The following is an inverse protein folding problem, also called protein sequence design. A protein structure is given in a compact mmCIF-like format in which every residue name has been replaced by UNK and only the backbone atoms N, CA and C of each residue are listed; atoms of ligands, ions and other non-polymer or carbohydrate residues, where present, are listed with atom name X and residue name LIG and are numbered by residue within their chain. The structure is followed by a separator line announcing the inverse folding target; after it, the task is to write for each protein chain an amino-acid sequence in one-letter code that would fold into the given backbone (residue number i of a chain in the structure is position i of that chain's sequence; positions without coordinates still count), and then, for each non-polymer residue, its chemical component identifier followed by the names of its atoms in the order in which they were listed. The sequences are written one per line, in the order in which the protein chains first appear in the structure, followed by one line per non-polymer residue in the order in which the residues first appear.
data_IF_676680258646
#
_entry.id   IF_676680258646
#
_cell.length_a   1.000
_cell.length_b   1.000
_cell.length_c   1.000
_cell.angle_alpha   90.00
_cell.angle_beta   90.00
_cell.angle_gamma   90.00
#
_symmetry.space_group_name_H-M   'P 1'
#
loop_
_entity.id
_entity.type
_entity.pdbx_description
1 polymer ?
#
# COMPACT_ATOMS: atom_id res chain seq x y z
N UNK A 1 17.21 12.58 1.44
CA UNK A 1 16.10 11.84 0.81
C UNK A 1 16.20 10.37 1.58
N UNK A 2 15.81 10.11 2.45
CA UNK A 2 16.25 9.00 3.10
C UNK A 2 15.84 7.48 2.51
N UNK A 3 16.12 7.29 2.18
CA UNK A 3 16.14 5.74 0.93
C UNK A 3 15.91 4.72 2.50
N UNK A 4 14.41 4.78 2.39
CA UNK A 4 14.18 3.36 3.67
C UNK A 4 14.27 2.33 2.51
N UNK A 5 15.81 1.85 2.42
CA UNK A 5 15.54 -0.32 2.59
C UNK A 5 15.18 -0.09 3.49
N UNK A 6 13.88 -1.22 3.32
CA UNK A 6 13.44 -1.76 4.46
C UNK A 6 14.42 -3.22 4.18
N UNK A 7 14.70 -3.29 6.18
CA UNK A 7 15.94 -4.20 6.03
C UNK A 7 15.82 -5.54 4.98
N UNK A 8 16.63 -6.29 4.31
CA UNK A 8 16.03 -7.33 3.58
C UNK A 8 15.62 -8.41 4.71
N UNK A 9 16.19 -8.54 6.05
CA UNK A 9 15.90 -9.40 6.76
C UNK A 9 14.18 -8.89 7.79
N UNK A 10 13.90 -7.65 7.25
CA UNK A 10 12.53 -7.43 7.57
C UNK A 10 11.57 -7.56 5.94
N UNK A 11 12.08 -7.60 5.54
CA UNK A 11 11.27 -7.97 4.46
C UNK A 11 11.10 -9.71 4.26
N UNK A 12 11.89 -10.24 4.53
CA UNK A 12 11.59 -11.82 4.74
C UNK A 12 11.19 -12.55 5.88
N UNK A 13 10.79 -12.03 7.04
CA UNK A 13 10.39 -11.91 8.15
C UNK A 13 8.64 -11.71 7.84
N UNK A 14 8.57 -10.88 7.16
CA UNK A 14 7.48 -10.26 6.81
C UNK A 14 6.45 -10.89 5.81
N UNK A 15 7.05 -11.88 4.61
CA UNK A 15 7.06 -12.64 3.87
C UNK A 15 6.61 -13.85 4.28
N UNK A 16 7.68 -14.46 5.29
CA UNK A 16 7.62 -15.59 6.26
C UNK A 16 5.97 -15.24 7.26
N UNK A 17 5.98 -14.16 7.58
CA UNK A 17 4.27 -13.68 8.32
C UNK A 17 3.24 -14.17 7.74
N UNK A 18 3.19 -13.45 6.26
CA UNK A 18 2.21 -13.54 5.64
C UNK A 18 2.06 -15.03 5.17
N UNK A 19 3.11 -15.82 4.40
CA UNK A 19 2.96 -17.51 4.34
C UNK A 19 2.23 -18.21 5.34
N UNK A 20 2.53 -17.69 6.65
CA UNK A 20 1.87 -18.76 7.62
C UNK A 20 0.82 -18.09 8.32
N UNK A 21 0.42 -17.21 7.69
CA UNK A 21 -0.97 -16.80 7.61
C UNK A 21 -2.18 -17.51 6.31
N UNK A 22 -1.25 -18.26 5.43
CA UNK A 22 -1.90 -18.84 4.17
C UNK A 22 -2.03 -17.51 3.57
N UNK A 23 -1.76 -16.09 3.85
CA UNK A 23 -1.56 -15.21 2.69
C UNK A 23 -0.64 -14.45 1.66
N UNK A 24 -1.32 -14.36 0.41
CA UNK A 24 -0.25 -14.29 -0.77
C UNK A 24 0.73 -13.31 -0.72
N UNK A 25 1.60 -12.72 -0.18
CA UNK A 25 2.16 -11.79 -0.20
C UNK A 25 2.12 -11.00 -1.25
N UNK A 26 2.18 -11.62 -2.54
CA UNK A 26 1.92 -10.29 -4.08
C UNK A 26 0.35 -9.63 -3.71
N UNK A 27 -0.32 -10.61 -3.60
CA UNK A 27 -1.79 -10.53 -3.51
C UNK A 27 -1.86 -9.49 -2.47
N UNK A 28 -1.73 -9.49 -1.12
CA UNK A 28 -1.71 -8.48 0.19
C UNK A 28 -1.21 -7.07 -0.53
N UNK A 29 0.05 -7.43 -0.64
CA UNK A 29 0.13 -6.34 -1.56
C UNK A 29 0.05 -5.12 -2.49
N UNK A 30 -0.32 -5.94 -3.61
CA UNK A 30 -1.88 -5.12 -4.58
C UNK A 30 -3.08 -4.77 -3.74
N UNK A 31 -3.39 -5.42 -2.82
CA UNK A 31 -4.79 -4.91 -2.17
C UNK A 31 -4.00 -3.51 -1.27
N UNK A 32 -3.37 -3.57 -0.77
CA UNK A 32 -2.51 -2.07 -0.35
C UNK A 32 -2.33 -1.30 -1.00
N UNK A 33 -1.47 -1.46 -2.40
CA UNK A 33 -1.75 -0.48 -3.63
C UNK A 33 -2.95 0.39 -3.91
N UNK A 34 -3.81 -1.00 -4.18
CA UNK A 34 -5.10 -0.59 -4.64
C UNK A 34 -6.06 0.40 -3.68
N UNK A 35 -5.47 0.42 -2.10
CA UNK A 35 -6.25 0.60 -0.64
C UNK A 35 -5.84 2.19 -0.88
N UNK A 36 -4.49 2.46 -1.19
CA UNK A 36 -4.18 3.96 -1.11
C UNK A 36 -4.09 4.70 -2.23
N UNK A 37 -4.27 3.58 -3.54
CA UNK A 37 -4.66 4.54 -4.80
C UNK A 37 -6.04 5.09 -4.71
N UNK A 38 -7.40 4.24 -4.36
CA UNK A 38 -8.53 4.70 -4.11
C UNK A 38 -8.87 5.96 -2.93
N UNK A 39 -8.21 5.92 -1.75
CA UNK A 39 -8.03 6.81 -0.98
C UNK A 39 -7.73 8.24 -1.74
N UNK A 40 -6.47 8.31 -1.97
CA UNK A 40 -5.91 9.16 -2.84
C UNK A 40 -7.33 9.40 -4.28
N UNK A 41 -7.06 9.11 -4.70
CA UNK A 41 -7.91 9.31 -6.22
C UNK A 41 -9.47 9.77 -5.36
N UNK A 42 -10.03 9.26 -4.20
CA UNK A 42 -11.49 9.75 -3.38
C UNK A 42 -10.97 11.42 -3.49
N UNK A 43 -10.10 11.73 -2.13
CA UNK A 43 -9.58 13.08 -1.97
C UNK A 43 -9.42 13.77 -3.22
N UNK A 44 -8.58 13.47 -4.43
CA UNK A 44 -8.67 14.34 -5.71
C UNK A 44 -9.87 14.77 -6.24
N UNK A 45 -10.75 13.60 -6.04
CA UNK A 45 -12.18 14.34 -6.62
C UNK A 45 -12.65 15.14 -5.72
N UNK A 46 -12.91 14.80 -4.71
CA UNK A 46 -13.36 15.91 -3.69
C UNK A 46 -12.58 17.63 -4.05
N UNK A 47 -11.65 17.62 -3.66
CA UNK A 47 -11.00 18.66 -4.13
C UNK A 47 -10.94 18.96 -5.84
N UNK A 48 -11.18 18.18 -6.60
CA UNK A 48 -11.70 18.36 -7.95
C UNK A 48 -12.84 19.21 -8.08
N UNK A 49 -14.15 18.83 -7.46
CA UNK A 49 -15.51 19.00 -7.31
C UNK A 49 -15.53 20.65 -6.13
N UNK A 50 -14.60 20.83 -5.53
CA UNK A 50 -14.65 21.51 -4.74
C UNK A 50 -14.22 23.01 -4.97
N UNK A 51 -12.97 22.92 -6.20
CA UNK A 51 -12.58 23.89 -6.88
C UNK A 51 -13.10 24.17 -8.38
N UNK A 52 -14.20 23.89 -8.19
CA UNK A 52 -15.31 24.32 -9.56
C UNK A 52 -16.33 25.02 -8.97
N UNK A 53 -16.34 26.03 -7.59
CA UNK A 53 -16.85 27.00 -7.32
C UNK A 53 -15.91 28.37 -7.50
#
# INVERSE_FOLDING_TARGET
MAKSKIDNESKELAITILKTKDIDPEEWLNEKYKEVITQNSKILIECLKNSQI
#
